data_IF_226127588584
#
_entry.id   IF_226127588584
#
_cell.length_a   1.000
_cell.length_b   1.000
_cell.length_c   1.000
_cell.angle_alpha   90.00
_cell.angle_beta   90.00
_cell.angle_gamma   90.00
#
_symmetry.space_group_name_H-M   'P 1'
#
loop_
_entity.id
_entity.type
_entity.pdbx_description
1 polymer ?
#
# COMPACT_ATOMS: atom_id res chain seq x y z
N UNK A 1 -14.01 2.18 5.52
CA UNK A 1 -12.90 3.22 5.58
C UNK A 1 -13.12 4.24 5.40
N UNK A 2 -12.52 5.17 6.20
CA UNK A 2 -12.33 6.65 6.11
C UNK A 2 -12.38 8.03 4.81
N UNK A 3 -11.07 7.12 4.50
CA UNK A 3 -10.88 8.27 3.55
C UNK A 3 -9.86 7.26 2.21
N UNK A 4 -10.08 7.27 0.96
CA UNK A 4 -9.04 6.73 -0.19
C UNK A 4 -8.36 7.36 -1.03
N UNK A 5 -7.32 7.60 -1.27
CA UNK A 5 -6.61 8.01 -2.41
C UNK A 5 -5.26 7.62 -2.92
N UNK A 6 -6.16 7.43 -3.88
CA UNK A 6 -5.05 6.68 -5.23
C UNK A 6 -3.92 8.30 -5.83
N UNK A 7 -2.72 8.21 -5.61
CA UNK A 7 -1.40 8.88 -5.99
C UNK A 7 -0.47 8.19 -6.38
N UNK A 8 -0.01 8.63 -7.73
CA UNK A 8 1.01 7.87 -8.64
C UNK A 8 1.26 6.69 -8.43
N UNK A 9 0.57 5.70 -8.87
CA UNK A 9 0.55 4.56 -8.57
C UNK A 9 0.55 3.71 -7.04
N UNK A 10 -0.10 4.51 -5.87
CA UNK A 10 0.64 4.30 -4.82
C UNK A 10 -1.28 4.34 -4.17
N UNK A 11 -1.92 3.45 -3.47
CA UNK A 11 -3.25 3.32 -2.82
C UNK A 11 -2.93 4.00 -1.20
N UNK A 12 -3.31 4.85 -1.01
CA UNK A 12 -3.31 5.52 0.73
C UNK A 12 -4.34 5.69 1.48
N UNK A 13 -4.71 4.74 2.17
CA UNK A 13 -6.25 4.15 3.10
C UNK A 13 -5.93 4.95 4.20
N UNK A 14 -6.60 5.70 4.57
CA UNK A 14 -7.06 5.97 6.26
C UNK A 14 -8.44 5.33 7.22
N UNK A 15 -8.70 4.10 7.70
CA UNK A 15 -9.12 3.59 8.71
C UNK A 15 -9.71 4.09 9.70
N UNK A 16 -10.55 3.70 10.48
CA UNK A 16 -11.65 4.45 11.72
C UNK A 16 -10.67 4.10 12.85
N UNK A 17 -10.20 2.87 13.11
CA UNK A 17 -9.46 2.28 13.65
C UNK A 17 -7.67 2.31 13.37
N UNK A 18 -7.12 3.27 14.25
CA UNK A 18 -5.57 3.69 14.18
C UNK A 18 -4.84 2.80 14.92
N UNK A 19 -5.10 1.35 14.68
CA UNK A 19 -4.01 0.22 15.72
C UNK A 19 -2.94 0.13 15.05
N UNK A 20 -2.66 0.59 13.76
CA UNK A 20 -1.69 0.62 13.34
C UNK A 20 -1.61 0.23 11.76
N UNK A 21 -0.08 0.95 11.20
CA UNK A 21 -0.09 0.94 9.76
C UNK A 21 0.49 -0.44 9.08
N UNK A 22 0.09 -0.56 8.11
CA UNK A 22 0.95 -1.57 7.35
C UNK A 22 0.45 -1.10 5.66
N UNK A 23 1.70 -1.64 5.02
CA UNK A 23 1.86 -1.48 3.47
C UNK A 23 2.07 -2.88 2.79
N UNK A 24 1.40 -3.00 1.99
CA UNK A 24 1.31 -3.61 0.58
C UNK A 24 2.19 -3.43 -0.17
N UNK A 25 3.22 -4.13 -0.66
CA UNK A 25 3.72 -4.04 -1.58
C UNK A 25 3.20 -4.66 -2.85
N UNK A 26 3.46 -4.39 -3.90
CA UNK A 26 3.29 -5.49 -4.94
C UNK A 26 4.17 -6.43 -5.54
N UNK A 27 3.55 -8.23 -4.66
CA UNK A 27 4.63 -9.03 -5.48
C UNK A 27 3.47 -10.51 -5.93
N UNK A 28 4.59 -11.29 -6.09
CA UNK A 28 3.68 -12.65 -6.70
C UNK A 28 2.89 -12.97 -5.97
N UNK A 29 2.66 -13.44 -4.68
CA UNK A 29 1.61 -13.20 -3.99
C UNK A 29 0.27 -12.31 -3.44
N UNK A 30 0.62 -10.98 -4.05
CA UNK A 30 0.01 -10.22 -3.76
C UNK A 30 -0.67 -9.59 -5.14
N UNK A 31 0.03 -10.57 -5.89
CA UNK A 31 -0.56 -10.32 -7.53
C UNK A 31 -2.26 -10.83 -7.53
N UNK A 32 -3.42 -9.62 -7.60
CA UNK A 32 -4.65 -9.86 -8.28
C UNK A 32 -4.72 -11.18 -8.83
N UNK A 33 -5.45 -12.02 -8.76
CA UNK A 33 -5.55 -13.33 -8.97
C UNK A 33 -6.95 -13.82 -9.47
N UNK A 34 -7.87 -13.75 -10.33
CA UNK A 34 -9.21 -14.37 -10.84
C UNK A 34 -9.27 -16.11 -11.09
N UNK A 35 -9.78 -15.95 -10.18
CA UNK A 35 -10.51 -17.86 -10.16
C UNK A 35 -11.06 -18.08 -11.96
N UNK A 36 -10.87 -19.12 -12.15
CA UNK A 36 -11.70 -19.55 -13.24
C UNK A 36 -13.14 -19.75 -12.63
N UNK A 37 -14.18 -19.49 -13.73
CA UNK A 37 -15.76 -19.39 -13.50
C UNK A 37 -15.91 -18.32 -12.47
N UNK A 38 -15.05 -17.14 -12.20
CA UNK A 38 -15.59 -15.66 -11.85
C UNK A 38 -16.00 -14.89 -12.65
N UNK A 39 -17.30 -14.48 -12.18
CA UNK A 39 -17.54 -13.47 -13.18
C UNK A 39 -17.07 -12.04 -12.84
N UNK A 40 -16.84 -11.53 -13.51
CA UNK A 40 -16.35 -10.23 -13.49
C UNK A 40 -16.86 -8.81 -14.53
N UNK A 41 -17.03 -8.16 -13.96
CA UNK A 41 -17.07 -7.18 -14.98
C UNK A 41 -15.76 -5.91 -15.69
N UNK A 42 -15.85 -6.15 -16.73
CA UNK A 42 -14.45 -5.56 -17.67
C UNK A 42 -15.06 -4.22 -17.86
N UNK A 43 -13.90 -3.02 -18.04
CA UNK A 43 -14.66 -1.71 -18.22
C UNK A 43 -13.08 -1.10 -19.37
N UNK A 44 -13.32 -1.06 -20.21
CA UNK A 44 -12.72 -1.01 -21.48
C UNK A 44 -12.19 0.57 -21.46
N UNK A 45 -11.50 0.95 -22.31
CA UNK A 45 -10.81 1.99 -22.42
C UNK A 45 -10.92 2.23 -24.29
N UNK A 46 -10.56 3.46 -24.66
CA UNK A 46 -10.48 4.29 -25.98
C UNK A 46 -10.08 2.86 -27.16
N UNK A 47 -9.19 2.46 -26.65
CA UNK A 47 -8.62 1.63 -27.23
C UNK A 47 -8.63 -0.17 -27.36
N UNK A 48 -9.78 0.09 -26.51
CA UNK A 48 -10.30 -1.89 -26.29
C UNK A 48 -9.78 -2.42 -25.20
N UNK A 49 -8.75 -1.68 -24.49
CA UNK A 49 -8.25 -2.66 -23.50
C UNK A 49 -8.83 -1.97 -22.19
N UNK A 50 -8.63 -3.56 -20.99
CA UNK A 50 -8.93 -3.49 -20.01
C UNK A 50 -8.57 -2.44 -18.90
N UNK A 51 -9.37 -1.17 -18.63
CA UNK A 51 -8.73 -0.56 -17.52
C UNK A 51 -8.88 -1.07 -16.20
N UNK A 52 -10.42 -1.34 -16.07
CA UNK A 52 -10.56 -1.81 -14.82
C UNK A 52 -11.69 -2.96 -14.51
N UNK A 53 -11.27 -3.80 -13.57
CA UNK A 53 -12.09 -4.49 -13.47
C UNK A 53 -12.79 -4.74 -11.92
N UNK A 54 -13.56 -5.41 -12.58
CA UNK A 54 -14.56 -5.59 -10.82
C UNK A 54 -14.99 -6.91 -10.96
N UNK A 55 -14.41 -7.26 -9.10
CA UNK A 55 -14.39 -8.64 -9.19
C UNK A 55 -14.89 -9.03 -7.85
N UNK A 56 -15.51 -7.60 -7.11
CA UNK A 56 -15.88 -7.33 -6.33
C UNK A 56 -17.61 -8.33 -5.88
N UNK A 57 -18.39 -8.80 -6.82
CA UNK A 57 -19.74 -9.60 -7.22
C UNK A 57 -20.60 -8.44 -6.35
N UNK A 58 -20.36 -7.10 -6.59
CA UNK A 58 -21.29 -6.12 -6.15
C UNK A 58 -22.34 -6.22 -7.05
N UNK A 59 -24.00 -6.19 -6.35
CA UNK A 59 -25.05 -6.04 -6.94
C UNK A 59 -25.14 -4.82 -7.58
N UNK A 60 -24.51 -4.10 -7.26
CA UNK A 60 -23.99 -2.76 -8.22
C UNK A 60 -22.92 -2.52 -9.16
N UNK A 61 -22.50 -3.63 -9.84
CA UNK A 61 -21.09 -3.32 -10.68
C UNK A 61 -21.17 -1.98 -11.45
N UNK A 62 -19.62 -2.00 -11.66
CA UNK A 62 -19.50 -0.93 -12.79
C UNK A 62 -19.77 -0.73 -14.40
N UNK A 63 -20.34 0.40 -14.58
CA UNK A 63 -20.33 -0.01 -16.22
C UNK A 63 -19.73 -0.51 -16.65
N UNK A 64 -19.65 -1.64 -17.66
CA UNK A 64 -18.79 -2.78 -18.70
C UNK A 64 -19.35 -3.51 -18.78
N UNK A 65 -18.60 -4.88 -19.65
CA UNK A 65 -19.19 -6.01 -20.00
C UNK A 65 -18.89 -6.99 -19.02
N UNK A 66 -19.89 -7.73 -19.13
CA UNK A 66 -19.71 -8.98 -17.50
C UNK A 66 -19.31 -10.46 -18.25
N UNK A 67 -17.94 -10.91 -17.96
CA UNK A 67 -17.67 -11.82 -18.42
C UNK A 67 -17.17 -13.03 -17.84
N UNK A 68 -17.42 -14.07 -17.56
CA UNK A 68 -17.41 -15.21 -16.68
C UNK A 68 -15.63 -15.58 -17.39
N UNK A 69 -14.92 -15.58 -16.27
CA UNK A 69 -13.17 -15.85 -16.71
C UNK A 69 -12.86 -17.36 -17.14
N UNK A 70 -12.30 -17.58 -17.76
CA UNK A 70 -11.43 -19.11 -18.17
C UNK A 70 -10.60 -18.74 -17.54
N UNK A 71 -9.82 -18.27 -18.05
CA UNK A 71 -8.55 -17.66 -17.77
C UNK A 71 -7.74 -16.29 -17.36
N UNK A 72 -7.14 -16.01 -16.42
CA UNK A 72 -6.51 -14.54 -16.39
C UNK A 72 -5.00 -14.55 -16.17
N UNK A 73 -4.52 -13.47 -16.63
CA UNK A 73 -2.88 -13.28 -16.48
C UNK A 73 -2.62 -11.86 -16.51
N UNK A 74 -2.74 -11.63 -15.33
CA UNK A 74 -2.59 -10.31 -15.05
C UNK A 74 -1.30 -9.90 -14.37
N UNK A 75 0.12 -10.79 -14.65
CA UNK A 75 1.04 -10.25 -14.18
C UNK A 75 1.81 -10.17 -15.22
N UNK A 76 1.94 -11.46 -16.17
CA UNK A 76 3.07 -11.37 -17.44
C UNK A 76 2.58 -11.09 -18.56
N UNK A 77 1.19 -11.96 -19.13
CA UNK A 77 0.71 -11.63 -20.40
C UNK A 77 -0.01 -10.43 -20.60
N UNK A 78 -0.58 -9.67 -19.27
CA UNK A 78 -1.75 -8.84 -19.23
C UNK A 78 -2.98 -9.18 -19.79
N UNK A 79 -3.32 -10.39 -20.18
CA UNK A 79 -4.90 -10.39 -20.45
C UNK A 79 -5.98 -11.42 -19.76
N UNK A 80 -6.91 -11.19 -20.25
CA UNK A 80 -8.03 -12.00 -19.71
C UNK A 80 -9.09 -12.62 -20.89
N UNK A 81 -9.12 -14.17 -20.61
CA UNK A 81 -9.82 -14.95 -21.23
C UNK A 81 -11.17 -15.40 -20.77
N UNK A 82 -12.19 -15.04 -21.33
CA UNK A 82 -13.82 -15.68 -20.71
C UNK A 82 -14.88 -15.42 -21.65
N UNK A 83 -16.22 -15.95 -21.39
CA UNK A 83 -17.08 -15.98 -22.33
C UNK A 83 -18.05 -15.04 -21.88
N UNK A 84 -18.24 -13.46 -22.67
CA UNK A 84 -18.84 -12.55 -22.51
C UNK A 84 -20.83 -12.92 -22.31
N UNK A 85 -21.27 -12.09 -21.34
CA UNK A 85 -22.80 -12.78 -21.11
C UNK A 85 -23.01 -13.90 -21.07
N UNK A 86 -22.30 -14.93 -20.41
CA UNK A 86 -22.94 -16.22 -20.87
C UNK A 86 -23.09 -16.96 -21.56
N UNK A 87 -22.36 -16.53 -22.66
CA UNK A 87 -22.07 -16.99 -23.95
C UNK A 87 -20.66 -18.08 -24.33
N UNK A 88 -21.23 -19.31 -24.04
CA UNK A 88 -19.69 -20.28 -23.53
C UNK A 88 -19.59 -20.87 -25.35
N UNK A 89 -20.24 -20.13 -26.10
CA UNK A 89 -19.70 -20.77 -27.68
C UNK A 89 -18.53 -19.65 -27.98
N UNK A 90 -18.47 -18.84 -27.59
CA UNK A 90 -17.55 -17.69 -28.01
C UNK A 90 -16.38 -17.49 -26.83
N UNK A 91 -15.52 -17.78 -26.87
CA UNK A 91 -14.34 -17.46 -25.98
C UNK A 91 -13.64 -16.38 -26.54
N UNK A 92 -13.20 -15.07 -25.41
CA UNK A 92 -13.08 -14.08 -26.29
C UNK A 92 -11.80 -13.93 -25.22
N UNK A 93 -10.79 -13.03 -25.95
CA UNK A 93 -9.36 -12.56 -25.21
C UNK A 93 -9.17 -10.70 -25.38
N UNK A 94 -9.23 -10.55 -23.99
CA UNK A 94 -9.24 -8.87 -23.58
C UNK A 94 -7.53 -8.89 -23.43
N UNK A 95 -6.94 -7.60 -23.76
CA UNK A 95 -5.91 -7.33 -23.23
C UNK A 95 -5.97 -6.10 -22.14
N UNK A 96 -5.59 -6.19 -20.94
CA UNK A 96 -5.69 -5.41 -19.79
C UNK A 96 -4.49 -4.53 -19.99
N UNK A 97 -4.33 -2.94 -19.75
CA UNK A 97 -3.69 -2.47 -19.52
C UNK A 97 -3.03 -2.43 -18.31
N UNK A 98 -1.56 -1.84 -18.29
CA UNK A 98 -0.29 -1.99 -17.57
C UNK A 98 -0.76 -1.20 -16.21
N UNK A 99 -1.49 -0.68 -15.78
CA UNK A 99 -1.90 0.83 -15.06
C UNK A 99 -3.12 0.09 -14.74
N UNK A 100 -4.00 -0.76 -15.26
CA UNK A 100 -5.39 -1.43 -15.01
C UNK A 100 -5.39 -1.59 -13.52
N UNK A 101 -6.77 -1.46 -13.29
CA UNK A 101 -7.29 -2.29 -11.70
C UNK A 101 -8.15 -2.16 -11.47
N UNK A 102 -7.99 -3.51 -10.39
CA UNK A 102 -9.02 -4.18 -10.42
C UNK A 102 -9.96 -3.80 -8.43
N UNK A 103 -11.14 -4.09 -8.54
CA UNK A 103 -12.17 -4.17 -7.62
C UNK A 103 -12.11 -5.71 -6.59
N UNK A 104 -11.43 -6.10 -5.62
CA UNK A 104 -11.45 -6.96 -4.75
C UNK A 104 -13.06 -6.92 -4.37
N UNK A 105 -13.55 -8.21 -3.53
CA UNK A 105 -14.26 -8.92 -3.10
C UNK A 105 -14.44 -7.67 -2.02
N UNK A 106 -13.85 -7.49 -1.33
CA UNK A 106 -13.70 -6.29 0.21
C UNK A 106 -13.98 -4.94 -0.85
N UNK A 107 -14.64 -4.26 -1.66
CA UNK A 107 -14.39 -3.50 -2.36
C UNK A 107 -13.19 -2.82 -2.38
N UNK A 108 -11.92 -3.04 -1.98
CA UNK A 108 -10.97 -2.09 -2.29
C UNK A 108 -10.47 -2.26 -3.69
N UNK A 109 -10.30 -0.79 -4.42
CA UNK A 109 -9.74 -0.82 -5.75
C UNK A 109 -8.26 -0.62 -5.47
N UNK A 110 -7.79 -1.50 -5.91
CA UNK A 110 -6.34 -1.70 -6.36
C UNK A 110 -6.12 -1.51 -7.61
N UNK A 111 -4.46 -0.85 -8.00
CA UNK A 111 -3.51 -1.35 -9.19
C UNK A 111 -3.42 -2.63 -9.58
N UNK A 112 -3.53 -3.32 -10.18
CA UNK A 112 -2.63 -4.65 -10.56
C UNK A 112 -1.41 -4.89 -10.72
N UNK A 113 -0.84 -5.90 -10.45
CA UNK A 113 0.80 -6.08 -9.88
C UNK A 113 1.57 -6.54 -11.08
N UNK A 114 1.75 -6.10 -12.58
CA UNK A 114 2.35 -6.66 -13.80
C UNK A 114 3.80 -6.52 -13.37
N UNK A 115 4.58 -8.01 -13.59
CA UNK A 115 6.06 -8.12 -13.30
C UNK A 115 6.74 -7.35 -12.71
N UNK A 116 7.01 -6.55 -14.14
CA UNK A 116 7.74 -5.42 -13.84
C UNK A 116 7.62 -4.37 -12.46
N UNK A 117 6.70 -3.97 -12.11
CA UNK A 117 5.87 -2.93 -11.07
C UNK A 117 6.20 -3.77 -9.71
N UNK A 118 6.33 -5.36 -9.40
CA UNK A 118 6.70 -6.11 -8.66
C UNK A 118 7.87 -5.51 -7.70
N UNK A 119 8.17 -5.87 -6.48
CA UNK A 119 9.29 -5.47 -5.48
C UNK A 119 10.06 -6.55 -5.99
N UNK A 120 10.42 -7.43 -6.17
CA UNK A 120 11.07 -8.44 -6.95
C UNK A 120 11.91 -7.84 -7.55
N UNK A 121 11.41 -6.97 -8.81
CA UNK A 121 12.20 -6.47 -10.23
C UNK A 121 12.48 -5.44 -9.96
N UNK A 122 12.27 -4.85 -8.59
CA UNK A 122 12.83 -3.26 -8.36
C UNK A 122 14.38 -3.37 -8.03
N UNK A 123 15.03 -2.35 -8.48
CA UNK A 123 16.12 -2.31 -8.14
C UNK A 123 16.64 -2.00 -6.80
N UNK A 124 18.10 -2.84 -6.81
CA UNK A 124 18.84 -3.16 -5.20
C UNK A 124 18.71 -1.68 -4.41
N UNK A 125 19.03 -0.72 -5.01
CA UNK A 125 18.85 0.80 -4.34
C UNK A 125 17.73 0.89 -3.73
N UNK A 126 16.33 0.83 -4.53
CA UNK A 126 15.09 0.61 -4.35
C UNK A 126 14.55 0.02 -2.89
N UNK A 127 14.79 -1.81 -3.27
CA UNK A 127 14.67 -2.61 -2.25
C UNK A 127 15.65 -2.33 -1.08
N UNK A 128 16.63 -1.95 -0.88
CA UNK A 128 17.07 -1.10 0.26
C UNK A 128 16.68 -0.07 0.61
N UNK A 129 16.70 0.80 0.17
CA UNK A 129 15.91 2.32 0.93
C UNK A 129 14.41 1.62 1.19
N UNK A 130 13.89 0.83 0.88
CA UNK A 130 12.52 0.76 1.64
C UNK A 130 12.78 -0.19 2.92
N UNK A 131 13.63 -1.05 3.05
CA UNK A 131 14.23 -2.14 4.04
C UNK A 131 15.02 -1.01 5.17
N UNK A 132 15.46 -0.04 4.57
CA UNK A 132 15.64 0.54 5.54
C UNK A 132 14.94 1.68 5.70
N UNK A 133 14.23 2.31 5.43
CA UNK A 133 13.37 3.39 5.85
C UNK A 133 12.64 2.64 7.39
N UNK A 134 12.16 1.71 7.79
CA UNK A 134 11.33 1.58 9.39
C UNK A 134 12.33 2.05 9.83
N UNK A 135 13.84 1.56 10.33
CA UNK A 135 14.62 1.53 11.22
C UNK A 135 15.22 3.28 11.24
N UNK A 136 15.64 3.74 9.91
CA UNK A 136 16.05 5.16 9.71
C UNK A 136 14.59 5.91 10.39
N UNK A 137 13.01 6.00 10.12
CA UNK A 137 12.19 6.43 10.55
C UNK A 137 11.72 6.43 12.61
N UNK A 138 12.76 5.07 12.80
CA UNK A 138 12.40 5.21 14.68
C UNK A 138 13.58 6.00 14.95
N UNK A 139 15.14 5.87 14.28
CA UNK A 139 16.18 6.97 14.84
C UNK A 139 15.43 8.17 14.72
N UNK A 140 14.82 9.15 13.66
CA UNK A 140 14.62 9.96 13.45
C UNK A 140 13.23 10.03 14.12
N UNK A 141 11.97 9.35 14.89
CA UNK A 141 11.59 9.33 15.65
C UNK A 141 12.15 9.67 17.20
N UNK A 142 13.15 8.58 17.55
CA UNK A 142 13.77 8.76 19.04
C UNK A 142 14.39 10.25 19.05
N UNK A 143 14.87 10.54 17.76
CA UNK A 143 15.65 11.90 17.98
C UNK A 143 14.63 13.15 18.46
N UNK A 144 13.57 13.30 17.60
CA UNK A 144 12.93 13.97 18.01
C UNK A 144 11.94 14.18 19.25
N UNK A 145 11.89 12.83 19.63
CA UNK A 145 11.43 12.78 21.11
C UNK A 145 12.11 12.90 22.30
N UNK A 146 13.57 12.58 22.16
CA UNK A 146 14.63 13.52 22.60
C UNK A 146 15.11 14.66 22.40
N UNK A 147 14.86 15.48 21.38
CA UNK A 147 14.56 16.99 21.75
C UNK A 147 13.97 17.70 22.17
N UNK A 148 12.31 17.20 21.90
CA UNK A 148 11.42 17.38 22.91
C UNK A 148 11.48 17.24 24.23
N UNK A 149 11.85 16.01 24.81
CA UNK A 149 12.05 15.30 26.39
C UNK A 149 13.09 16.62 27.05
N UNK A 150 14.14 16.88 25.81
CA UNK A 150 15.53 18.20 26.35
C UNK A 150 14.91 19.61 26.31
N UNK A 151 14.05 20.12 26.04
CA UNK A 151 13.45 21.17 25.49
C UNK A 151 12.58 21.06 26.88
N UNK A 152 11.68 19.96 27.60
CA UNK A 152 10.71 19.99 28.56
C UNK A 152 11.48 19.56 30.03
N UNK A 153 12.41 18.94 30.06
CA UNK A 153 13.26 18.51 31.09
C UNK A 153 13.77 20.29 31.94
N UNK A 154 13.60 20.50 33.40
CA UNK A 154 13.92 21.33 33.83
C UNK A 154 15.16 21.05 33.85
N UNK A 155 16.57 21.28 33.24
CA UNK A 155 17.62 21.35 33.58
C UNK A 155 18.29 20.16 33.13
N UNK A 156 19.61 19.89 32.55
CA UNK A 156 20.28 18.86 32.34
C UNK A 156 21.14 18.93 34.06
N UNK A 157 21.39 17.60 34.88
CA UNK A 157 22.35 17.61 35.49
C UNK A 157 23.74 18.18 34.99
N UNK A 158 24.32 18.87 35.95
CA UNK A 158 25.89 19.27 35.61
C UNK A 158 26.35 18.93 36.66
N UNK A 159 27.72 18.90 36.32
CA UNK A 159 28.45 18.96 37.31
C UNK A 159 28.47 19.88 38.82
N UNK A 160 27.92 21.55 37.96
CA UNK A 160 28.78 22.13 38.64
C UNK A 160 27.68 22.80 39.53
N UNK A 161 28.03 23.19 40.65
CA UNK A 161 27.12 23.02 42.10
C UNK A 161 26.77 24.83 41.61
N UNK A 162 25.68 24.52 41.75
CA UNK A 162 24.79 26.16 41.47
C UNK A 162 24.78 26.88 42.74
N UNK A 163 24.60 25.95 44.23
CA UNK A 163 24.14 26.75 45.14
C UNK A 163 24.19 25.58 46.31
N UNK A 164 25.27 26.18 47.81
CA UNK A 164 25.57 25.42 48.65
C UNK A 164 24.71 25.88 49.93
N UNK A 165 23.65 25.17 50.76
CA UNK A 165 23.08 25.23 51.75
C UNK A 165 23.94 25.62 52.70
N UNK A 166 23.49 27.13 53.35
CA UNK A 166 23.50 27.61 54.76
C UNK A 166 24.24 27.05 55.43
N UNK A 167 25.34 26.64 56.46
CA UNK A 167 25.79 26.20 57.35
C UNK A 167 25.82 24.57 57.01
N UNK A 168 25.98 24.27 55.49
CA UNK A 168 25.80 22.69 55.64
C UNK A 168 27.86 22.92 55.09
N UNK A 169 28.12 21.41 55.49
CA UNK A 169 29.98 20.96 55.09
C UNK A 169 30.45 21.37 53.81
N UNK A 170 29.68 21.78 53.18
CA UNK A 170 29.72 22.06 51.08
C UNK A 170 29.90 23.80 51.28
N UNK A 171 29.24 24.47 51.86
CA UNK A 171 29.83 25.47 52.57
C UNK A 171 31.26 25.90 52.98
N UNK A 172 31.14 24.97 54.03
CA UNK A 172 32.62 25.17 54.66
C UNK A 172 33.46 24.84 53.96
N UNK A 173 33.78 23.80 53.08
CA UNK A 173 34.81 23.57 52.51
C UNK A 173 35.15 24.03 51.21
N UNK A 174 34.26 25.27 50.81
CA UNK A 174 34.65 26.41 49.53
C UNK A 174 34.43 25.97 48.41
#
# INVERSE_FOLDING_TARGET
KLFQKMRAKTTYTIRWLPLGGYVRLAGPDDAAKIDPGTTVVLQLDDQNKVKRIDASGSQMPIEGIPVQVNAADLVDALTIQGYENGDEDQLKTYSVDHDATIIEQNGTELLIAPRDTQFQEASVGKKLATNFAGPFMNIVLGFVVFIIWSLAAPGAPTTTVGSTIAHQPAQVAG
#
